data_IF_841380865446
#
_entry.id   IF_841380865446
#
_cell.length_a   1.000
_cell.length_b   1.000
_cell.length_c   1.000
_cell.angle_alpha   90.00
_cell.angle_beta   90.00
_cell.angle_gamma   90.00
#
_symmetry.space_group_name_H-M   'P 1'
#
loop_
_entity.id
_entity.type
_entity.pdbx_description
1 polymer ?
#
# COMPACT_ATOMS: atom_id res chain seq x y z
N UNK A 1 6.95 11.13 0.84
CA UNK A 1 6.50 12.08 -0.44
C UNK A 1 7.60 12.07 -1.73
N UNK A 2 7.20 11.80 -2.60
CA UNK A 2 8.02 11.78 -3.83
C UNK A 2 8.04 13.26 -4.39
N UNK A 3 9.72 13.62 -4.50
CA UNK A 3 9.90 15.26 -4.77
C UNK A 3 8.94 15.02 -6.39
N UNK A 4 8.59 15.88 -6.39
CA UNK A 4 8.16 16.63 -7.82
C UNK A 4 6.62 15.88 -8.51
N UNK A 5 6.13 15.45 -7.77
CA UNK A 5 4.83 14.79 -8.21
C UNK A 5 3.52 15.83 -7.98
N UNK A 6 2.85 15.88 -8.76
CA UNK A 6 1.85 17.26 -8.80
C UNK A 6 0.72 17.32 -7.83
N UNK A 7 -0.05 18.32 -6.86
CA UNK A 7 -0.74 18.06 -6.13
C UNK A 7 -1.84 18.61 -6.55
N UNK A 8 -3.17 18.44 -5.62
CA UNK A 8 -4.21 19.07 -5.59
C UNK A 8 -4.78 19.21 -6.79
N UNK A 9 -5.60 20.65 -7.69
CA UNK A 9 -5.67 20.67 -8.73
C UNK A 9 -4.71 20.85 -9.73
N UNK A 10 -3.66 20.36 -9.26
CA UNK A 10 -2.52 20.59 -10.69
C UNK A 10 -2.62 18.89 -10.45
N UNK A 11 -2.62 17.90 -9.93
CA UNK A 11 -2.52 16.50 -10.11
C UNK A 11 -3.76 16.14 -10.95
N UNK A 12 -4.82 16.51 -10.71
CA UNK A 12 -6.44 16.58 -11.20
C UNK A 12 -6.02 16.49 -12.88
N UNK A 13 -5.99 17.98 -13.21
CA UNK A 13 -5.15 18.26 -14.64
C UNK A 13 -4.23 17.31 -15.13
N UNK A 14 -2.91 16.91 -14.38
CA UNK A 14 -2.21 16.07 -15.07
C UNK A 14 -3.06 14.87 -15.50
N UNK A 15 -3.65 14.01 -14.57
CA UNK A 15 -4.17 12.74 -14.73
C UNK A 15 -5.31 12.96 -16.01
N UNK A 16 -6.04 14.16 -15.63
CA UNK A 16 -7.01 14.06 -16.74
C UNK A 16 -6.03 14.63 -18.24
N UNK A 17 -5.01 14.90 -18.32
CA UNK A 17 -3.81 15.21 -19.42
C UNK A 17 -3.54 14.14 -20.23
N UNK A 18 -3.42 13.01 -18.63
CA UNK A 18 -2.81 11.25 -19.41
C UNK A 18 -4.15 10.82 -20.07
N UNK A 19 -5.03 10.47 -19.19
CA UNK A 19 -6.20 10.22 -19.49
C UNK A 19 -6.74 10.35 -20.93
N UNK A 20 -6.66 12.03 -21.02
CA UNK A 20 -6.79 12.08 -22.38
C UNK A 20 -6.15 11.32 -23.67
N UNK A 21 -4.76 11.42 -23.53
CA UNK A 21 -3.72 10.66 -24.63
C UNK A 21 -3.97 9.12 -24.84
N UNK A 22 -4.68 8.82 -23.50
CA UNK A 22 -4.64 7.39 -23.71
C UNK A 22 -6.58 6.77 -24.17
N UNK A 23 -7.28 7.88 -23.65
CA UNK A 23 -8.93 7.79 -24.10
C UNK A 23 -9.40 8.86 -25.54
N UNK A 24 -8.62 9.52 -25.54
CA UNK A 24 -9.08 10.54 -26.43
C UNK A 24 -9.75 11.89 -25.95
N UNK A 25 -9.79 12.91 -26.81
CA UNK A 25 -10.61 14.26 -25.80
C UNK A 25 -11.54 14.09 -24.96
N UNK A 26 -12.21 13.33 -25.45
CA UNK A 26 -14.02 13.11 -24.60
C UNK A 26 -13.67 12.98 -22.79
N UNK A 27 -12.73 12.99 -22.71
CA UNK A 27 -12.68 12.91 -21.07
C UNK A 27 -12.28 13.82 -20.93
N UNK A 28 -12.55 15.58 -21.43
CA UNK A 28 -12.79 16.76 -20.60
C UNK A 28 -14.33 17.35 -20.21
N UNK A 29 -15.40 16.02 -21.04
CA UNK A 29 -16.63 16.04 -20.32
C UNK A 29 -16.89 14.93 -19.38
N UNK A 30 -15.61 14.29 -18.94
CA UNK A 30 -15.89 13.59 -17.44
C UNK A 30 -15.81 14.39 -16.19
N UNK A 31 -16.47 14.30 -15.09
CA UNK A 31 -16.68 14.79 -13.76
C UNK A 31 -15.44 14.03 -13.06
N UNK A 32 -15.34 14.95 -12.35
CA UNK A 32 -14.41 14.13 -10.65
C UNK A 32 -15.05 13.99 -9.95
N UNK A 33 -15.02 13.16 -9.30
CA UNK A 33 -16.17 12.71 -8.27
C UNK A 33 -15.05 12.96 -6.67
N UNK A 34 -14.46 12.57 -6.72
CA UNK A 34 -13.24 12.87 -5.45
C UNK A 34 -11.85 12.16 -5.78
N UNK A 35 -11.19 12.93 -4.95
CA UNK A 35 -9.72 12.69 -4.75
C UNK A 35 -9.47 12.31 -3.56
N UNK A 36 -8.62 11.02 -3.47
CA UNK A 36 -8.21 10.78 -2.30
C UNK A 36 -6.72 10.66 -2.16
N UNK A 37 -6.00 11.47 -1.04
CA UNK A 37 -4.68 11.29 -0.63
C UNK A 37 -4.13 10.67 0.45
N UNK A 38 -3.55 9.35 0.52
CA UNK A 38 -2.89 8.44 1.05
C UNK A 38 -1.85 8.67 1.46
N UNK A 39 -1.37 9.29 2.40
CA UNK A 39 0.59 9.14 2.45
C UNK A 39 1.09 8.25 3.07
N UNK A 40 0.30 6.72 3.62
CA UNK A 40 1.17 6.23 4.03
C UNK A 40 0.11 4.58 2.83
N UNK A 41 0.59 4.69 2.09
CA UNK A 41 -0.63 3.60 0.94
C UNK A 41 0.05 2.16 0.85
N UNK A 42 1.34 2.13 0.95
CA UNK A 42 2.15 0.89 0.92
C UNK A 42 3.41 0.42 1.58
N UNK A 43 3.62 -0.04 2.04
CA UNK A 43 5.29 -0.39 2.43
C UNK A 43 6.42 -0.30 1.28
N UNK A 44 7.24 0.46 2.05
CA UNK A 44 8.86 0.79 0.78
C UNK A 44 9.31 -0.69 0.74
N UNK A 45 9.52 -1.65 -0.45
CA UNK A 45 9.95 -2.44 -0.25
C UNK A 45 10.96 -2.72 -1.69
N UNK A 46 11.88 -1.82 -1.41
CA UNK A 46 12.87 -1.97 -2.36
C UNK A 46 13.70 -3.28 -2.76
N UNK A 47 14.29 -3.82 -3.52
CA UNK A 47 15.17 -4.63 -3.28
C UNK A 47 16.35 -5.58 -2.59
N UNK A 48 16.17 -6.91 -1.93
CA UNK A 48 16.62 -6.92 -0.89
C UNK A 48 15.18 -6.93 0.50
N UNK A 49 14.62 -6.15 0.33
CA UNK A 49 13.30 -6.10 1.39
C UNK A 49 12.58 -7.45 1.74
N UNK A 50 12.47 -8.20 0.83
CA UNK A 50 11.47 -9.24 1.02
C UNK A 50 12.40 -10.26 1.42
N UNK A 51 13.65 -10.24 2.07
CA UNK A 51 14.87 -11.53 1.92
C UNK A 51 15.06 -11.43 3.16
N UNK A 52 14.36 -12.27 4.43
CA UNK A 52 13.43 -12.83 4.08
C UNK A 52 12.37 -11.87 4.05
N UNK A 53 11.04 -12.82 3.45
CA UNK A 53 9.36 -12.22 3.27
C UNK A 53 8.66 -12.25 4.36
N UNK A 54 8.99 -12.97 5.09
CA UNK A 54 7.86 -13.69 5.99
C UNK A 54 9.21 -12.75 7.16
N UNK A 55 8.40 -11.67 8.06
CA UNK A 55 9.38 -11.18 9.41
C UNK A 55 8.73 -11.74 10.41
N UNK A 56 9.59 -11.49 11.67
CA UNK A 56 8.80 -12.24 12.84
C UNK A 56 7.29 -11.40 13.14
N UNK A 57 6.39 -12.38 13.27
CA UNK A 57 5.22 -11.33 14.08
C UNK A 57 5.17 -10.97 15.78
N UNK A 58 6.05 -12.34 16.17
CA UNK A 58 6.43 -11.87 17.86
C UNK A 58 7.72 -11.65 18.02
N UNK A 59 7.37 -10.19 18.56
CA UNK A 59 8.43 -8.90 18.36
C UNK A 59 9.33 -9.05 20.17
N UNK A 60 8.42 -9.57 20.79
CA UNK A 60 8.87 -9.80 22.67
C UNK A 60 7.90 -10.52 23.63
N UNK A 61 7.74 -11.32 24.15
CA UNK A 61 6.97 -12.25 25.03
C UNK A 61 5.65 -11.27 25.06
N UNK A 62 4.24 -11.74 24.74
CA UNK A 62 3.03 -10.77 24.63
C UNK A 62 2.78 -9.89 23.64
N UNK A 63 3.46 -9.52 23.00
CA UNK A 63 3.58 -8.72 21.88
C UNK A 63 4.00 -8.93 20.50
N UNK A 64 3.02 -8.98 19.61
CA UNK A 64 2.84 -9.84 18.65
C UNK A 64 2.46 -8.74 17.17
N UNK A 65 2.92 -8.83 15.91
CA UNK A 65 2.40 -7.57 14.82
C UNK A 65 2.48 -8.04 14.04
N UNK A 66 1.44 -7.80 13.00
CA UNK A 66 0.93 -8.34 11.50
C UNK A 66 0.39 -7.05 10.62
N UNK A 67 0.52 -7.46 9.02
CA UNK A 67 0.09 -6.66 8.56
C UNK A 67 1.09 -6.87 7.27
N UNK A 68 0.99 -6.08 6.16
CA UNK A 68 1.48 -6.71 4.52
C UNK A 68 3.11 -5.96 4.68
N UNK A 69 3.34 -5.21 6.02
CA UNK A 69 4.80 -4.98 6.51
C UNK A 69 5.39 -5.71 7.38
N UNK A 70 5.18 -6.88 7.49
CA UNK A 70 5.54 -8.18 8.15
C UNK A 70 5.64 -9.24 7.20
N UNK A 71 5.55 -9.38 6.05
CA UNK A 71 4.98 -10.33 4.16
C UNK A 71 5.38 -8.98 3.47
N UNK A 72 4.75 -9.89 2.14
CA UNK A 72 4.61 -9.11 0.82
C UNK A 72 3.73 -7.87 0.99
N UNK A 73 3.86 -6.78 0.18
CA UNK A 73 2.53 -5.92 0.65
C UNK A 73 1.65 -6.24 -0.56
N UNK A 74 0.79 -7.15 0.07
CA UNK A 74 -0.38 -7.20 -1.06
C UNK A 74 -1.33 -7.78 0.21
N UNK A 75 -2.64 -7.86 -0.52
CA UNK A 75 -3.75 -8.25 0.77
C UNK A 75 -3.52 -9.85 1.01
N UNK A 76 -2.38 -10.63 0.21
CA UNK A 76 -2.35 -12.30 0.22
C UNK A 76 -1.64 -12.34 1.55
N UNK A 77 -0.34 -10.82 1.50
CA UNK A 77 0.70 -10.82 2.54
C UNK A 77 0.42 -10.92 4.24
N UNK A 78 -1.09 -9.20 3.94
CA UNK A 78 -1.11 -8.76 4.99
C UNK A 78 -2.40 -10.54 6.23
N UNK A 79 -3.40 -11.21 5.17
CA UNK A 79 -3.78 -12.45 5.64
C UNK A 79 -2.82 -13.35 6.41
N UNK A 80 -1.78 -13.71 5.35
CA UNK A 80 -1.05 -14.58 6.18
C UNK A 80 0.00 -14.12 7.38
N UNK A 81 0.31 -12.52 7.41
CA UNK A 81 1.29 -12.79 8.62
C UNK A 81 -0.27 -12.69 9.79
N UNK A 82 -1.54 -12.32 9.41
CA UNK A 82 -2.29 -12.29 10.68
C UNK A 82 -2.62 -13.26 11.06
N UNK A 83 -2.12 -14.35 10.31
CA UNK A 83 -2.46 -15.85 10.75
C UNK A 83 -1.79 -16.47 11.70
N UNK A 84 0.09 -16.24 10.93
CA UNK A 84 1.18 -16.20 11.83
C UNK A 84 1.04 -15.99 12.94
N UNK A 85 0.29 -14.25 13.30
CA UNK A 85 0.64 -13.95 14.71
C UNK A 85 -0.68 -14.41 15.41
N UNK A 86 -1.62 -14.88 15.17
CA UNK A 86 -3.06 -15.74 15.96
C UNK A 86 -2.51 -17.04 16.24
N UNK A 87 -1.57 -17.81 15.00
CA UNK A 87 -1.04 -18.88 15.80
C UNK A 87 0.39 -18.95 16.78
N UNK A 88 1.03 -17.58 16.78
CA UNK A 88 1.93 -17.42 17.52
C UNK A 88 1.12 -16.89 18.87
N UNK A 89 0.17 -16.43 19.08
CA UNK A 89 -0.59 -16.26 20.44
C UNK A 89 -0.90 -17.47 20.58
N UNK A 90 -1.59 -18.25 20.11
CA UNK A 90 -1.88 -19.53 20.58
C UNK A 90 -1.19 -20.84 21.17
N UNK A 91 0.19 -20.58 20.30
CA UNK A 91 1.56 -21.11 20.96
C UNK A 91 1.75 -20.94 22.51
N UNK A 92 1.44 -19.43 22.70
CA UNK A 92 2.18 -18.81 23.65
C UNK A 92 0.94 -18.69 25.04
N UNK A 93 -0.06 -19.43 24.78
CA UNK A 93 -1.68 -19.37 25.73
C UNK A 93 -1.06 -20.96 26.30
#
# INVERSE_FOLDING_TARGET
>A
ERPGLPRGQDLEAAVLGQLADWFGSGVVAWRLLKTYVIPHAQPAQPPGALDPPERPVRLRPGVYVCGDHRDNASINGALASGRRAADAVLEDL
#
